data_IF_118584288530
#
_entry.id   IF_118584288530
#
_cell.length_a   1.000
_cell.length_b   1.000
_cell.length_c   1.000
_cell.angle_alpha   90.00
_cell.angle_beta   90.00
_cell.angle_gamma   90.00
#
_symmetry.space_group_name_H-M   'P 1'
#
loop_
_entity.id
_entity.type
_entity.pdbx_description
1 polymer ?
#
# COMPACT_ATOMS: atom_id res chain seq x y z
N UNK A 1 -6.87 6.61 14.82
CA UNK A 1 -7.22 5.91 13.57
C UNK A 1 -5.93 6.29 12.79
N UNK A 2 -5.14 5.22 12.54
CA UNK A 2 -3.99 4.93 11.70
C UNK A 2 -4.22 5.30 10.32
N UNK A 3 -2.88 6.00 10.16
CA UNK A 3 -3.17 6.68 8.44
C UNK A 3 -3.22 5.47 7.99
N UNK A 4 -3.38 4.86 6.63
CA UNK A 4 -3.56 3.75 5.60
C UNK A 4 -2.14 3.69 5.26
N UNK A 5 -1.49 4.46 4.69
CA UNK A 5 -0.09 4.65 4.23
C UNK A 5 1.53 3.88 5.54
N UNK A 6 0.72 4.37 6.52
CA UNK A 6 1.56 3.70 7.76
C UNK A 6 1.05 2.28 7.64
N UNK A 7 0.29 1.70 7.76
CA UNK A 7 -0.22 0.22 8.00
C UNK A 7 0.70 -0.37 6.60
N UNK A 8 0.64 0.32 5.52
CA UNK A 8 1.10 0.00 4.41
C UNK A 8 2.99 -0.39 4.49
N UNK A 9 3.53 0.76 4.95
CA UNK A 9 4.85 0.56 5.15
C UNK A 9 5.46 -0.12 6.40
N UNK A 10 4.29 -0.29 7.13
CA UNK A 10 4.43 -1.64 8.18
C UNK A 10 4.83 -2.83 7.43
N UNK A 11 3.96 -2.87 6.81
CA UNK A 11 3.36 -4.46 6.41
C UNK A 11 4.81 -4.81 5.17
N UNK A 12 5.21 -3.83 4.56
CA UNK A 12 6.13 -3.76 3.52
C UNK A 12 7.68 -3.86 4.41
N UNK A 13 7.64 -3.28 5.36
CA UNK A 13 9.07 -3.46 6.05
C UNK A 13 8.74 -5.41 6.39
N UNK A 14 7.65 -5.57 7.26
CA UNK A 14 7.59 -7.06 7.38
C UNK A 14 7.69 -8.34 7.07
N UNK A 15 7.11 -7.57 5.14
CA UNK A 15 7.46 -8.56 4.57
C UNK A 15 8.97 -8.40 3.26
N UNK A 16 9.68 -7.85 3.90
CA UNK A 16 10.89 -7.41 3.20
C UNK A 16 10.73 -6.73 1.96
N UNK A 17 9.34 -6.05 1.58
CA UNK A 17 8.80 -5.86 0.49
C UNK A 17 10.06 -4.54 0.30
N UNK A 18 10.02 -4.08 -1.25
CA UNK A 18 10.29 -2.88 -1.15
C UNK A 18 8.90 -1.65 -1.81
N UNK A 19 8.96 -0.99 -1.79
CA UNK A 19 7.36 -0.07 -2.68
C UNK A 19 7.39 -0.26 -3.98
N UNK A 20 8.40 -0.37 -5.02
CA UNK A 20 8.43 -0.81 -5.65
C UNK A 20 7.86 -1.61 -6.59
N UNK A 21 8.09 -2.82 -5.84
CA UNK A 21 7.98 -4.29 -6.30
C UNK A 21 5.97 -4.18 -6.03
N UNK A 22 5.72 -3.69 -4.72
CA UNK A 22 4.35 -3.56 -4.65
C UNK A 22 3.63 -2.99 -5.71
N UNK A 23 4.45 -1.68 -6.05
CA UNK A 23 4.01 -1.11 -7.31
C UNK A 23 3.16 -1.85 -8.11
N UNK A 24 4.62 -2.72 -8.73
CA UNK A 24 4.49 -3.74 -9.82
C UNK A 24 3.72 -4.49 -9.96
N UNK A 25 3.32 -5.34 -8.45
CA UNK A 25 2.28 -6.50 -8.57
C UNK A 25 0.70 -5.66 -8.44
N UNK A 26 0.97 -4.44 -8.14
CA UNK A 26 -0.58 -3.45 -8.23
C UNK A 26 -0.88 -3.74 -9.88
N UNK A 27 0.09 -3.07 -10.39
CA UNK A 27 0.30 -2.64 -11.72
C UNK A 27 -0.08 -1.07 -11.54
N UNK A 28 0.52 -0.17 -10.80
CA UNK A 28 0.87 1.24 -10.77
C UNK A 28 2.17 1.46 -10.57
N UNK A 29 2.03 3.32 -10.93
CA UNK A 29 2.94 3.76 -11.07
C UNK A 29 4.37 3.52 -9.50
N UNK A 30 5.49 3.75 -9.04
CA UNK A 30 5.88 3.97 -8.07
C UNK A 30 5.98 5.40 -7.76
N UNK A 31 5.90 6.64 -8.06
CA UNK A 31 5.06 7.48 -8.47
C UNK A 31 3.56 7.60 -7.21
N UNK A 32 2.91 6.92 -8.01
CA UNK A 32 1.21 6.75 -7.42
C UNK A 32 1.46 6.28 -6.33
N UNK A 33 2.09 4.82 -5.93
CA UNK A 33 2.56 4.03 -4.85
C UNK A 33 3.00 5.08 -3.28
N UNK A 34 3.75 6.02 -4.34
CA UNK A 34 4.42 6.88 -2.90
C UNK A 34 3.54 7.63 -2.34
N UNK A 35 2.65 8.05 -3.17
CA UNK A 35 1.25 9.43 -2.82
C UNK A 35 0.63 8.58 -1.93
N UNK A 36 -0.32 7.01 -1.88
CA UNK A 36 -0.55 6.32 -1.24
C UNK A 36 0.23 5.72 -0.14
N UNK A 37 1.10 6.00 -0.06
CA UNK A 37 2.24 5.33 1.53
C UNK A 37 2.19 6.98 1.90
N UNK A 38 2.04 8.19 1.38
CA UNK A 38 2.33 9.28 1.97
C UNK A 38 1.35 9.93 2.70
N UNK A 39 0.07 9.58 1.93
CA UNK A 39 -1.47 10.23 1.91
C UNK A 39 -1.76 11.08 1.47
N UNK A 40 -1.04 11.35 0.18
CA UNK A 40 -1.39 12.43 -0.88
C UNK A 40 -2.87 12.23 -1.85
N UNK A 41 -2.83 10.82 -1.97
CA UNK A 41 -4.05 9.99 -2.10
C UNK A 41 -4.26 9.13 -1.52
N UNK A 42 -6.00 9.15 -1.73
CA UNK A 42 -6.42 8.26 -0.84
C UNK A 42 -5.94 6.58 -1.77
N UNK A 43 -5.97 6.72 -2.57
CA UNK A 43 -5.46 5.66 -3.85
C UNK A 43 -6.61 4.56 -3.89
N UNK A 44 -7.53 4.84 -3.73
CA UNK A 44 -9.09 3.86 -3.43
C UNK A 44 -9.33 2.74 -4.48
N UNK A 45 -8.90 3.31 -5.83
CA UNK A 45 -9.04 2.16 -6.91
C UNK A 45 -7.92 0.72 -6.60
N UNK A 46 -6.75 1.26 -6.17
CA UNK A 46 -6.01 0.30 -5.48
C UNK A 46 -5.74 -0.47 -4.32
N UNK A 47 -6.29 0.22 -3.41
CA UNK A 47 -6.46 -0.27 -1.61
C UNK A 47 -6.68 -1.86 -1.54
N UNK A 48 -7.82 -2.18 -2.67
CA UNK A 48 -8.39 -3.42 -2.32
C UNK A 48 -7.13 -4.51 -2.85
N UNK A 49 -6.46 -4.27 -4.16
CA UNK A 49 -5.57 -4.88 -4.80
C UNK A 49 -4.24 -4.98 -3.81
N UNK A 50 -3.92 -3.49 -3.10
CA UNK A 50 -2.68 -2.96 -1.82
C UNK A 50 -3.10 -4.39 -0.47
N UNK A 51 -4.51 -3.83 -0.21
CA UNK A 51 -5.08 -5.21 0.79
C UNK A 51 -4.80 -6.49 0.63
N UNK A 52 -4.98 -7.17 -0.43
CA UNK A 52 -4.80 -8.34 -1.00
C UNK A 52 -3.37 -9.17 -0.87
N UNK A 53 -2.50 -8.28 -1.65
CA UNK A 53 -1.19 -8.74 -1.78
C UNK A 53 -0.48 -8.75 -0.38
N UNK A 54 -1.05 -7.20 0.35
CA UNK A 54 0.18 -7.15 1.50
C UNK A 54 -0.64 -8.04 2.84
N UNK A 55 -1.72 -8.66 2.42
CA UNK A 55 -2.75 -9.11 3.50
C UNK A 55 -3.12 -8.28 4.75
N UNK A 56 -3.43 -7.06 4.52
CA UNK A 56 -4.26 -5.97 5.55
C UNK A 56 -5.74 -6.50 5.08
N UNK A 57 -5.64 -7.38 6.18
CA UNK A 57 -7.12 -7.60 6.95
C UNK A 57 -7.68 -6.12 6.72
N UNK A 58 -8.82 -5.70 5.67
CA UNK A 58 -9.49 -5.00 6.43
C UNK A 58 -10.40 -5.05 7.96
N UNK A 59 -10.13 -4.26 9.06
CA UNK A 59 -10.72 -4.50 9.87
C UNK A 59 -12.28 -4.35 10.06
N UNK A 60 -13.11 -5.08 10.30
CA UNK A 60 -14.33 -5.50 10.08
C UNK A 60 -14.99 -4.00 10.78
#
# INVERSE_FOLDING_TARGET
MEPYGNMVKKKLIDMGMRQKELAEMVGCSKIYMSYIITGKKSGWKYREKINEILDLKEGA
#
